data_IF_037300022426
#
_entry.id   IF_037300022426
#
_cell.length_a   1.000
_cell.length_b   1.000
_cell.length_c   1.000
_cell.angle_alpha   90.00
_cell.angle_beta   90.00
_cell.angle_gamma   90.00
#
_symmetry.space_group_name_H-M   'P 1'
#
loop_
_entity.id
_entity.type
_entity.pdbx_description
1 polymer ?
#
# COMPACT_ATOMS: atom_id res chain seq x y z
N UNK A 1 -5.65 17.18 -24.13
CA UNK A 1 -5.56 15.61 -23.43
C UNK A 1 -6.35 14.50 -23.68
N UNK A 2 -5.86 13.12 -24.15
CA UNK A 2 -6.97 12.44 -24.44
C UNK A 2 -7.81 11.76 -23.21
N UNK A 3 -9.12 12.13 -23.64
CA UNK A 3 -9.93 11.95 -22.80
C UNK A 3 -10.21 10.33 -22.16
N UNK A 4 -9.57 9.68 -22.60
CA UNK A 4 -10.12 8.05 -22.20
C UNK A 4 -8.73 7.24 -21.69
N UNK A 5 -7.87 7.88 -21.16
CA UNK A 5 -6.66 7.32 -20.63
C UNK A 5 -6.96 7.09 -19.16
N UNK A 6 -6.56 6.40 -18.13
CA UNK A 6 -6.69 6.32 -16.69
C UNK A 6 -5.04 7.03 -16.24
N UNK A 7 -5.22 7.83 -15.98
CA UNK A 7 -4.25 8.71 -14.97
C UNK A 7 -4.13 7.86 -13.90
N UNK A 8 -4.76 7.82 -12.63
CA UNK A 8 -4.30 7.13 -11.40
C UNK A 8 -4.63 5.27 -11.88
N UNK A 9 -3.31 4.69 -11.08
CA UNK A 9 -3.41 3.10 -10.86
C UNK A 9 -3.86 3.18 -9.33
N UNK A 10 -4.91 2.36 -8.94
CA UNK A 10 -4.71 2.10 -7.44
C UNK A 10 -4.86 0.35 -7.55
N UNK A 11 -3.38 0.02 -7.18
CA UNK A 11 -3.16 -1.33 -7.36
C UNK A 11 -3.28 -2.25 -5.36
N UNK A 12 -4.14 -2.65 -5.23
CA UNK A 12 -4.83 -3.67 -4.25
C UNK A 12 -4.41 -4.96 -4.26
N UNK A 13 -3.20 -5.69 -3.50
CA UNK A 13 -2.93 -6.89 -3.39
C UNK A 13 -3.89 -7.34 -2.51
N UNK A 14 -4.51 -8.50 -2.73
CA UNK A 14 -5.76 -9.30 -1.73
C UNK A 14 -5.43 -10.61 -1.68
N UNK A 15 -5.61 -10.83 -0.51
CA UNK A 15 -5.38 -12.53 -0.69
C UNK A 15 -6.54 -12.65 1.07
N UNK A 16 -7.75 -13.53 0.65
CA UNK A 16 -8.88 -13.64 1.48
C UNK A 16 -9.53 -12.61 1.95
N UNK A 17 -9.90 -11.55 1.34
CA UNK A 17 -9.99 -10.38 1.76
C UNK A 17 -11.42 -9.87 1.52
N UNK A 18 -12.27 -11.62 0.79
CA UNK A 18 -13.83 -10.59 0.61
C UNK A 18 -14.61 -9.74 1.55
N UNK A 19 -14.55 -9.87 3.19
CA UNK A 19 -15.33 -9.49 4.06
C UNK A 19 -14.77 -7.99 4.20
N UNK A 20 -12.94 -7.45 3.82
CA UNK A 20 -12.69 -5.91 4.24
C UNK A 20 -13.09 -5.35 2.76
N UNK A 21 -12.52 -5.95 1.70
CA UNK A 21 -12.34 -5.25 0.47
C UNK A 21 -13.35 -4.98 -0.22
N UNK A 22 -14.99 -4.77 0.02
CA UNK A 22 -15.66 -3.70 -0.42
C UNK A 22 -15.68 -2.41 0.54
N UNK A 23 -15.25 -2.30 1.67
CA UNK A 23 -15.35 -1.26 2.15
C UNK A 23 -14.20 -0.40 1.66
N UNK A 24 -12.56 -0.94 1.43
CA UNK A 24 -11.69 -0.40 0.65
C UNK A 24 -12.03 0.15 -0.59
N UNK A 25 -12.70 -1.14 -1.17
CA UNK A 25 -13.12 -0.48 -2.73
C UNK A 25 -14.11 0.93 -2.66
N UNK A 26 -15.21 0.93 -1.43
CA UNK A 26 -16.03 1.81 -1.30
C UNK A 26 -15.33 3.33 -1.00
N UNK A 27 -14.58 3.22 -0.23
CA UNK A 27 -13.37 4.36 0.25
C UNK A 27 -12.48 4.93 -0.99
N UNK A 28 -12.08 4.03 -1.97
CA UNK A 28 -11.29 4.43 -3.43
C UNK A 28 -12.50 4.60 -3.88
N UNK A 29 -13.35 4.42 -4.70
CA UNK A 29 -14.67 4.84 -5.44
C UNK A 29 -15.11 6.44 -4.93
N UNK A 30 -15.27 6.63 -3.65
CA UNK A 30 -15.59 7.99 -2.97
C UNK A 30 -14.46 8.98 -3.61
N UNK A 31 -12.98 8.41 -2.99
CA UNK A 31 -12.17 9.12 -3.55
C UNK A 31 -11.73 9.76 -5.22
N UNK A 32 -12.10 8.43 -5.89
CA UNK A 32 -12.04 8.36 -7.48
C UNK A 32 -12.81 9.71 -7.72
N UNK A 33 -14.42 9.46 -7.62
CA UNK A 33 -15.26 10.38 -8.10
C UNK A 33 -14.84 11.93 -7.72
N UNK A 34 -14.26 12.07 -5.89
CA UNK A 34 -14.07 13.47 -6.00
C UNK A 34 -13.10 14.04 -6.90
N UNK A 35 -12.13 13.14 -6.89
CA UNK A 35 -11.03 13.69 -8.19
C UNK A 35 -11.62 13.67 -9.66
N UNK A 36 -12.13 12.66 -9.87
CA UNK A 36 -13.10 13.15 -11.36
C UNK A 36 -14.03 14.23 -11.35
N UNK A 37 -14.56 14.56 -10.55
CA UNK A 37 -15.14 15.84 -10.23
C UNK A 37 -14.66 17.15 -10.46
N UNK A 38 -13.56 17.31 -9.62
CA UNK A 38 -12.56 18.54 -9.23
C UNK A 38 -11.77 19.34 -10.36
N UNK A 39 -10.90 17.67 -10.56
CA UNK A 39 -9.56 17.43 -11.81
C UNK A 39 -10.24 16.80 -12.89
N UNK A 40 -11.03 16.49 -13.01
CA UNK A 40 -10.89 16.01 -14.39
C UNK A 40 -10.26 14.58 -14.85
N UNK A 41 -9.98 13.65 -13.67
CA UNK A 41 -8.89 12.83 -13.85
C UNK A 41 -9.62 11.00 -13.68
N UNK A 42 -9.31 10.29 -14.45
CA UNK A 42 -10.06 9.10 -14.33
C UNK A 42 -9.23 8.51 -13.54
N UNK A 43 -9.95 7.28 -12.57
CA UNK A 43 -8.47 6.46 -11.85
C UNK A 43 -8.93 4.96 -12.58
N UNK A 44 -8.18 4.21 -12.49
CA UNK A 44 -8.79 2.24 -12.53
C UNK A 44 -8.11 1.74 -11.11
N UNK A 45 -9.10 0.98 -10.48
CA UNK A 45 -8.36 0.09 -9.55
C UNK A 45 -8.50 -0.89 -10.46
N UNK A 46 -6.99 -1.69 -9.61
CA UNK A 46 -6.39 -2.84 -10.11
C UNK A 46 -6.15 -4.05 -8.47
N UNK A 47 -6.64 -4.82 -8.55
CA UNK A 47 -6.96 -5.96 -7.32
C UNK A 47 -6.42 -7.03 -8.01
N UNK A 48 -5.11 -7.24 -7.00
CA UNK A 48 -3.88 -8.31 -7.54
C UNK A 48 -4.82 -9.67 -6.78
N UNK A 49 -5.51 -10.55 -7.27
CA UNK A 49 -5.93 -12.06 -5.95
C UNK A 49 -4.68 -12.94 -6.25
N UNK A 50 -3.86 -12.88 -5.07
CA UNK A 50 -2.91 -13.78 -4.71
C UNK A 50 -3.57 -15.07 -4.32
N UNK A 51 -4.15 -15.93 -5.13
CA UNK A 51 -5.27 -16.94 -4.94
C UNK A 51 -5.50 -17.47 -3.75
N UNK A 52 -6.86 -16.51 -3.63
CA UNK A 52 -7.44 -16.48 -2.48
C UNK A 52 -8.76 -17.38 -3.03
N UNK A 53 -9.15 -18.40 -1.51
CA UNK A 53 -9.91 -19.31 -1.32
C UNK A 53 -11.41 -19.13 -1.00
N UNK A 54 -11.61 -17.53 -0.52
CA UNK A 54 -12.74 -17.07 -0.44
C UNK A 54 -13.46 -16.53 -1.83
N UNK A 55 -14.55 -15.85 -1.75
CA UNK A 55 -15.02 -14.24 -2.64
C UNK A 55 -14.64 -13.32 -2.96
N UNK A 56 -13.27 -13.54 -2.59
CA UNK A 56 -12.12 -11.84 -2.39
C UNK A 56 -12.58 -11.46 -4.24
N UNK A 57 -12.18 -12.79 -5.08
CA UNK A 57 -11.99 -12.33 -6.67
C UNK A 57 -13.42 -11.47 -7.18
N UNK A 58 -14.71 -12.38 -6.83
CA UNK A 58 -15.82 -11.81 -7.23
C UNK A 58 -16.37 -10.78 -6.31
N UNK A 59 -15.92 -10.27 -5.35
CA UNK A 59 -16.44 -8.97 -4.80
C UNK A 59 -15.77 -7.95 -5.57
N UNK A 60 -14.61 -8.42 -5.81
CA UNK A 60 -13.83 -6.90 -6.62
C UNK A 60 -14.16 -6.80 -7.91
N UNK A 61 -14.56 -8.16 -8.57
CA UNK A 61 -15.46 -7.98 -9.98
C UNK A 61 -16.65 -7.13 -9.85
N UNK A 62 -17.64 -7.66 -8.38
CA UNK A 62 -18.94 -7.11 -8.68
C UNK A 62 -18.74 -5.50 -8.25
N UNK A 63 -17.42 -5.23 -7.92
CA UNK A 63 -17.66 -4.13 -6.94
C UNK A 63 -16.42 -3.06 -8.68
N UNK A 64 -16.69 -3.63 -9.60
CA UNK A 64 -16.08 -2.70 -10.84
C UNK A 64 -14.60 -2.69 -10.75
N UNK A 65 -13.36 -3.67 -10.07
CA UNK A 65 -12.08 -3.46 -9.91
C UNK A 65 -12.13 -4.54 -11.01
N UNK A 66 -10.44 -4.01 -12.01
CA UNK A 66 -10.08 -5.41 -12.56
C UNK A 66 -9.05 -6.27 -11.92
N UNK A 67 -9.52 -7.30 -11.99
CA UNK A 67 -9.31 -8.44 -11.31
C UNK A 67 -7.85 -9.28 -12.19
N UNK A 68 -6.86 -8.87 -11.32
CA UNK A 68 -5.73 -10.10 -11.93
C UNK A 68 -5.01 -10.83 -11.15
N UNK A 69 -4.89 -12.32 -11.44
CA UNK A 69 -4.23 -13.23 -10.41
C UNK A 69 -2.71 -13.53 -10.33
N UNK A 70 -2.30 -13.71 -8.88
CA UNK A 70 -0.56 -13.88 -9.13
C UNK A 70 -0.89 -15.14 -7.91
N UNK A 71 -0.28 -16.16 -8.02
CA UNK A 71 -0.58 -17.22 -8.01
C UNK A 71 0.83 -17.61 -6.84
N UNK A 72 1.96 -17.03 -6.77
CA UNK A 72 2.92 -17.05 -5.46
C UNK A 72 2.54 -15.74 -4.38
N UNK A 73 2.49 -16.61 -3.23
CA UNK A 73 2.21 -15.67 -1.94
C UNK A 73 4.02 -14.93 -1.34
N UNK A 74 3.66 -13.87 -2.26
CA UNK A 74 4.49 -12.58 -1.82
C UNK A 74 4.27 -11.64 -1.99
N UNK A 75 3.80 -10.81 -1.23
CA UNK A 75 3.20 -9.34 -1.29
C UNK A 75 4.07 -8.11 -2.55
N UNK A 76 4.98 -8.51 -2.54
CA UNK A 76 6.07 -7.29 -3.54
C UNK A 76 6.01 -7.83 -5.32
N UNK A 77 5.81 -9.35 -4.45
CA UNK A 77 5.69 -10.05 -6.31
C UNK A 77 3.86 -9.49 -6.64
N UNK A 78 3.12 -9.34 -5.94
CA UNK A 78 1.91 -9.55 -5.98
C UNK A 78 1.50 -7.81 -6.56
N UNK A 79 2.15 -7.01 -5.52
CA UNK A 79 2.08 -5.68 -6.65
C UNK A 79 2.92 -4.93 -7.52
N UNK A 80 3.98 -5.90 -7.82
CA UNK A 80 4.61 -5.82 -8.75
C UNK A 80 3.94 -6.47 -9.90
N UNK A 81 2.90 -7.40 -9.88
CA UNK A 81 2.23 -8.12 -11.08
C UNK A 81 0.97 -6.75 -11.31
N UNK A 82 0.26 -6.08 -10.26
CA UNK A 82 -0.73 -4.86 -10.70
C UNK A 82 0.08 -4.05 -10.99
N UNK A 83 1.07 -3.36 -11.29
CA UNK A 83 1.83 -2.34 -11.69
C UNK A 83 2.44 -2.91 -13.00
N UNK A 84 2.77 -3.87 -12.79
CA UNK A 84 2.81 -4.34 -15.10
C UNK A 84 1.41 -4.29 -16.10
N UNK A 85 0.39 -4.54 -15.15
CA UNK A 85 -0.92 -3.87 -15.84
C UNK A 85 -1.49 -2.99 -16.02
N UNK A 86 -0.82 -2.15 -15.34
CA UNK A 86 -1.61 -0.63 -15.21
C UNK A 86 -0.94 0.01 -16.20
N UNK A 87 -1.57 0.65 -17.06
CA UNK A 87 -1.15 1.53 -18.25
C UNK A 87 -1.08 3.19 -18.03
N UNK A 88 -1.44 3.85 -16.63
CA UNK A 88 -1.48 5.08 -16.12
C UNK A 88 0.01 5.28 -15.80
N UNK A 89 -0.08 6.63 -15.80
CA UNK A 89 1.51 7.47 -15.34
C UNK A 89 1.93 7.30 -13.71
N UNK A 90 0.49 7.32 -13.07
CA UNK A 90 0.49 7.15 -11.65
C UNK A 90 0.27 6.24 -11.04
N UNK A 91 1.05 5.37 -10.13
CA UNK A 91 0.69 3.87 -9.16
C UNK A 91 0.25 4.21 -8.21
N UNK A 92 -0.57 4.12 -7.27
CA UNK A 92 -1.08 3.79 -5.91
C UNK A 92 -1.25 2.39 -5.37
N UNK A 93 -0.44 1.99 -4.62
CA UNK A 93 -0.57 0.85 -3.88
C UNK A 93 -1.37 1.25 -2.22
N UNK A 94 -2.01 0.09 -2.20
CA UNK A 94 -3.05 0.11 -1.27
C UNK A 94 -3.80 -1.05 -0.76
N UNK A 95 -3.55 -1.00 0.63
CA UNK A 95 -3.92 -2.49 0.85
C UNK A 95 -4.95 -2.95 1.20
N UNK A 96 -5.64 -3.91 0.94
CA UNK A 96 -7.05 -4.21 0.48
C UNK A 96 -7.88 -4.08 2.09
N UNK A 97 -7.13 -4.05 2.83
CA UNK A 97 -8.51 -3.88 4.41
C UNK A 97 -7.79 -2.23 5.07
N UNK A 98 -7.33 -1.21 3.97
CA UNK A 98 -7.04 0.00 4.59
C UNK A 98 -8.14 1.12 4.06
N UNK A 99 -8.70 2.01 4.99
CA UNK A 99 -9.78 2.80 4.87
C UNK A 99 -9.00 4.37 4.25
N UNK A 100 -9.23 4.63 3.58
CA UNK A 100 -8.75 6.04 2.66
C UNK A 100 -9.87 7.65 3.45
N UNK A 101 -9.17 8.43 3.05
CA UNK A 101 -9.62 10.08 3.20
C UNK A 101 -10.34 9.89 1.81
N UNK A 102 -11.59 10.96 1.62
CA UNK A 102 -11.95 10.80 -0.09
C UNK A 102 -11.14 11.88 -0.64
N UNK A 103 -10.36 12.76 0.07
CA UNK A 103 -9.69 13.51 -0.35
C UNK A 103 -8.28 13.23 -0.99
N UNK A 104 -7.80 11.93 -0.31
CA UNK A 104 -6.50 11.05 -0.65
C UNK A 104 -6.11 11.31 -2.55
N UNK A 105 -6.57 10.59 -3.19
CA UNK A 105 -6.60 10.43 -4.57
C UNK A 105 -6.04 11.92 -5.06
N UNK A 106 -7.04 13.10 -4.77
CA UNK A 106 -6.58 14.27 -5.27
C UNK A 106 -5.45 14.89 -4.74
N UNK A 107 -5.50 14.63 -3.49
CA UNK A 107 -3.92 14.87 -2.91
C UNK A 107 -2.66 14.36 -3.15
N UNK A 108 -2.91 13.11 -3.54
CA UNK A 108 -1.91 12.37 -4.56
C UNK A 108 -1.75 13.36 -6.13
N UNK A 109 -2.66 13.65 -6.81
CA UNK A 109 -2.64 13.72 -8.10
C UNK A 109 -1.97 15.73 -7.83
N UNK A 110 -2.66 16.06 -7.32
CA UNK A 110 -1.64 17.69 -6.74
C UNK A 110 -0.49 17.49 -6.36
N UNK A 111 -0.17 16.23 -6.01
CA UNK A 111 1.82 15.97 -5.53
C UNK A 111 2.21 16.34 -6.95
N UNK A 112 2.06 15.32 -7.99
CA UNK A 112 2.31 15.64 -9.25
C UNK A 112 2.20 16.86 -10.03
N UNK A 113 1.82 17.62 -9.77
CA UNK A 113 0.92 18.71 -10.32
C UNK A 113 2.37 19.99 -10.15
N UNK A 114 2.91 19.47 -9.13
CA UNK A 114 4.44 20.45 -8.90
C UNK A 114 5.64 19.47 -9.60
N UNK A 115 6.22 20.08 -10.04
CA UNK A 115 7.11 19.46 -10.99
C UNK A 115 8.66 18.87 -9.62
N UNK A 116 9.30 17.65 -10.35
CA UNK A 116 10.42 16.97 -9.29
C UNK A 116 9.64 16.29 -7.91
N UNK A 117 8.47 15.95 -7.99
CA UNK A 117 8.27 15.33 -7.28
C UNK A 117 8.12 13.47 -8.23
N UNK A 118 8.77 13.12 -7.65
CA UNK A 118 8.77 11.26 -8.18
C UNK A 118 7.68 10.37 -7.83
N UNK A 119 7.27 10.24 -6.45
CA UNK A 119 6.36 9.52 -5.75
C UNK A 119 6.81 9.93 -4.07
N UNK A 120 6.30 8.95 -2.94
CA UNK A 120 5.57 9.23 -1.67
C UNK A 120 4.93 8.62 -0.80
N UNK A 121 4.78 8.59 0.10
CA UNK A 121 3.80 7.53 1.21
C UNK A 121 2.97 8.53 1.64
N UNK A 122 1.66 7.90 2.35
CA UNK A 122 0.61 8.49 3.21
C UNK A 122 0.95 8.04 4.61
N UNK A 123 0.76 9.00 5.41
CA UNK A 123 0.76 8.38 7.44
C UNK A 123 -0.07 7.70 7.45
N UNK A 124 0.18 6.43 8.12
CA UNK A 124 -0.99 5.34 8.78
C UNK A 124 -0.98 5.65 10.13
N UNK A 125 -2.45 5.34 10.48
CA UNK A 125 -2.79 5.39 12.10
C UNK A 125 -3.14 4.04 12.53
N UNK A 126 -2.60 3.02 13.19
CA UNK A 126 -3.14 1.86 13.05
C UNK A 126 -3.70 2.19 14.68
N UNK A 127 -4.99 1.55 14.89
CA UNK A 127 -5.69 1.60 16.23
C UNK A 127 -6.38 0.54 17.00
N UNK A 128 -5.69 -0.13 17.23
CA UNK A 128 -6.01 -1.38 17.70
C UNK A 128 -6.32 -1.22 19.08
N UNK A 129 -7.45 -2.76 19.59
CA UNK A 129 -8.39 -2.41 20.53
C UNK A 129 -7.64 -2.43 22.15
N UNK A 130 -6.54 -2.90 22.30
CA UNK A 130 -5.59 -2.81 23.11
C UNK A 130 -4.50 -1.69 23.18
N UNK A 131 -4.98 -1.14 24.40
CA UNK A 131 -4.24 0.34 24.65
C UNK A 131 -2.50 0.32 24.75
N UNK A 132 -2.12 -1.01 25.07
CA UNK A 132 -0.61 -1.22 25.15
C UNK A 132 -0.21 -1.56 23.72
N UNK A 133 -1.04 -1.74 22.91
CA UNK A 133 -0.50 -2.15 21.73
C UNK A 133 -0.45 -0.32 20.78
N UNK A 134 -1.45 -0.13 21.05
CA UNK A 134 -1.80 1.13 20.67
C UNK A 134 -0.77 1.75 20.68
N UNK A 135 -0.30 2.33 21.55
CA UNK A 135 1.12 3.64 22.28
C UNK A 135 2.18 2.73 22.23
N UNK A 136 2.51 1.64 21.67
CA UNK A 136 3.58 0.28 21.18
C UNK A 136 4.11 1.09 19.43
N UNK A 137 2.96 0.97 18.73
CA UNK A 137 2.76 1.30 17.32
C UNK A 137 2.86 2.45 17.02
N UNK A 138 2.59 3.51 17.94
CA UNK A 138 2.47 5.05 18.04
C UNK A 138 3.74 5.82 17.81
N UNK A 139 4.25 4.87 19.36
CA UNK A 139 5.83 5.43 19.27
C UNK A 139 6.95 5.14 17.70
N UNK A 140 6.67 3.32 17.52
CA UNK A 140 7.20 3.18 15.94
C UNK A 140 6.59 4.38 14.62
N UNK A 141 5.34 4.44 14.95
CA UNK A 141 5.28 5.52 13.97
C UNK A 141 5.62 7.05 14.23
N UNK A 142 6.16 7.40 15.28
CA UNK A 142 6.63 8.51 15.42
C UNK A 142 8.17 8.64 15.45
N UNK A 143 8.76 7.43 15.56
CA UNK A 143 10.43 7.33 15.11
C UNK A 143 10.25 6.90 13.75
N UNK A 144 9.85 6.64 13.35
CA UNK A 144 9.87 6.16 11.68
C UNK A 144 9.72 7.56 11.25
N UNK A 145 8.72 8.28 11.47
CA UNK A 145 8.30 9.77 10.89
C UNK A 145 9.52 10.64 10.90
N UNK A 146 10.22 10.47 12.05
CA UNK A 146 11.62 11.18 12.63
C UNK A 146 12.54 10.69 11.55
N UNK A 147 12.80 9.56 11.40
CA UNK A 147 13.60 8.86 10.49
C UNK A 147 13.36 8.79 9.21
N UNK A 148 12.47 9.41 8.54
CA UNK A 148 12.25 9.72 7.24
C UNK A 148 12.15 8.06 6.51
N UNK A 149 11.50 7.67 7.46
CA UNK A 149 10.73 6.04 7.16
C UNK A 149 9.31 6.31 6.82
N UNK A 150 8.43 5.38 6.04
CA UNK A 150 7.49 5.61 5.57
C UNK A 150 7.11 3.64 5.50
N UNK A 151 5.63 3.21 6.76
CA UNK A 151 4.93 2.34 6.60
C UNK A 151 4.25 2.32 5.47
N UNK A 152 4.33 1.27 4.92
CA UNK A 152 3.61 0.97 3.48
C UNK A 152 2.11 0.34 3.28
N UNK A 153 0.78 0.78 4.23
CA UNK A 153 -0.16 0.55 4.17
C UNK A 153 -0.95 1.64 2.47
N UNK A 154 0.00 2.47 2.11
CA UNK A 154 -0.05 3.51 1.17
C UNK A 154 0.81 4.02 1.09
N UNK A 155 1.22 3.77 -0.47
CA UNK A 155 2.84 4.26 -1.26
C UNK A 155 2.36 4.46 -2.93
N UNK A 156 2.75 5.88 -3.13
CA UNK A 156 2.16 6.25 -4.34
C UNK A 156 3.81 6.81 -5.11
N UNK A 157 4.04 6.42 -6.15
CA UNK A 157 4.62 6.78 -7.37
C UNK A 157 4.53 6.93 -8.51
N UNK A 158 5.52 8.13 -9.60
CA UNK A 158 5.48 7.68 -11.08
C UNK A 158 5.60 6.60 -11.75
N UNK A 159 4.93 6.18 -13.31
CA UNK A 159 5.57 4.66 -13.20
C UNK A 159 7.11 4.78 -14.13
N UNK A 160 7.60 5.85 -14.53
CA UNK A 160 8.85 5.59 -14.56
C UNK A 160 9.95 5.69 -13.17
N UNK A 161 9.84 6.12 -12.23
CA UNK A 161 10.51 5.84 -10.83
C UNK A 161 10.03 4.42 -10.89
N UNK A 162 9.18 3.82 -10.90
CA UNK A 162 8.99 2.50 -10.27
C UNK A 162 9.63 1.31 -11.31
N UNK A 163 9.59 1.79 -12.47
CA UNK A 163 10.36 1.25 -13.94
C UNK A 163 11.70 1.41 -13.26
N UNK A 164 12.48 2.52 -13.33
CA UNK A 164 13.49 2.49 -12.71
C UNK A 164 14.38 1.91 -11.53
N UNK A 165 13.34 1.66 -10.55
CA UNK A 165 13.70 1.45 -9.60
C UNK A 165 13.66 -0.35 -9.31
N UNK A 166 13.15 -0.46 -10.45
CA UNK A 166 12.96 -2.01 -10.82
C UNK A 166 11.35 -2.70 -10.00
N UNK A 167 11.09 -1.60 -9.35
CA UNK A 167 9.47 -2.51 -8.80
C UNK A 167 9.84 -3.11 -7.03
N UNK A 168 9.20 -3.84 -6.36
CA UNK A 168 9.44 -4.32 -5.18
C UNK A 168 9.97 -5.42 -5.50
N UNK A 169 11.35 -5.21 -4.15
CA UNK A 169 12.02 -6.79 -3.88
C UNK A 169 11.63 -8.05 -3.96
N UNK A 170 11.31 -8.27 -4.79
CA UNK A 170 10.61 -9.92 -4.29
C UNK A 170 11.41 -11.02 -3.57
N UNK A 171 12.47 -10.69 -3.47
CA UNK A 171 13.31 -11.53 -2.07
C UNK A 171 12.92 -10.98 -0.67
N UNK A 172 12.20 -10.05 -0.19
CA UNK A 172 11.42 -9.59 1.12
C UNK A 172 10.70 -10.57 1.28
N UNK A 173 10.20 -10.86 2.05
CA UNK A 173 8.89 -11.42 2.55
C UNK A 173 8.29 -10.77 3.41
N UNK A 174 9.21 -9.75 4.17
CA UNK A 174 8.73 -8.17 5.00
C UNK A 174 9.28 -7.14 4.95
N UNK A 175 8.85 -6.25 5.03
CA UNK A 175 9.03 -4.83 4.81
C UNK A 175 9.96 -4.52 3.45
N UNK A 176 9.46 -5.14 2.19
CA UNK A 176 9.74 -4.99 1.20
C UNK A 176 9.12 -2.97 0.76
N UNK A 177 8.25 -2.50 1.43
CA UNK A 177 7.34 -1.24 1.73
C UNK A 177 8.56 -0.09 1.99
N UNK A 178 9.52 -0.48 3.36
CA UNK A 178 10.40 0.21 4.05
C UNK A 178 11.29 0.47 2.92
N UNK A 179 11.63 -0.60 2.49
CA UNK A 179 12.68 -1.00 1.27
C UNK A 179 12.18 -0.14 -0.05
N UNK A 180 11.29 0.20 -0.52
CA UNK A 180 10.83 0.49 -1.87
C UNK A 180 11.08 2.09 -1.41
N UNK A 181 10.43 2.53 -0.10
CA UNK A 181 10.28 3.63 0.18
C UNK A 181 11.91 4.19 0.35
N UNK A 182 12.61 3.70 0.58
CA UNK A 182 14.40 3.67 1.00
C UNK A 182 15.08 4.06 -0.34
N UNK A 183 14.41 2.91 -1.24
CA UNK A 183 15.28 3.10 -2.49
C UNK A 183 14.59 4.51 -3.45
N UNK A 184 13.20 4.75 -3.48
CA UNK A 184 12.76 5.53 -3.68
C UNK A 184 13.50 6.89 -3.47
N UNK A 185 13.79 7.40 -1.85
CA UNK A 185 13.96 8.39 -1.72
C UNK A 185 15.73 8.66 -2.41
N UNK A 186 16.32 7.68 -2.52
CA UNK A 186 17.88 7.73 -2.88
C UNK A 186 17.58 7.65 -4.08
N UNK A 187 16.82 6.90 -5.15
CA UNK A 187 16.33 7.80 -6.65
C UNK A 187 16.24 9.11 -6.97
N UNK A 188 15.26 9.71 -5.99
CA UNK A 188 14.87 11.07 -5.79
C UNK A 188 16.04 12.11 -5.70
N UNK A 189 16.88 11.60 -4.99
CA UNK A 189 18.58 12.55 -4.86
C UNK A 189 19.12 12.39 -5.98
N UNK A 190 19.31 11.23 -7.04
CA UNK A 190 19.92 11.51 -7.94
C UNK A 190 19.84 11.82 -8.83
N UNK A 191 18.06 11.73 -9.14
CA UNK A 191 17.65 12.96 -10.17
C UNK A 191 17.14 14.25 -9.99
N UNK A 192 17.86 14.61 -8.96
CA UNK A 192 17.73 16.05 -8.64
C UNK A 192 15.85 16.16 -8.05
N UNK A 193 15.21 15.14 -7.78
CA UNK A 193 13.51 15.31 -7.54
C UNK A 193 13.50 15.24 -5.87
N UNK A 194 12.54 14.53 -5.55
CA UNK A 194 11.94 15.09 -4.01
C UNK A 194 10.67 13.58 -4.06
N UNK A 195 10.04 13.09 -2.82
CA UNK A 195 9.67 12.04 -2.40
C UNK A 195 8.65 13.17 -1.01
N UNK A 196 7.65 12.73 -1.48
CA UNK A 196 6.50 13.77 -0.60
C UNK A 196 5.50 12.45 0.43
N UNK A 197 5.69 12.81 1.94
CA UNK A 197 4.99 12.49 2.80
C UNK A 197 3.89 13.28 2.92
N UNK A 198 2.81 12.74 2.74
CA UNK A 198 1.29 12.85 3.21
C UNK A 198 1.19 12.55 4.85
N UNK A 199 1.49 13.87 5.40
CA UNK A 199 0.89 13.39 6.68
C UNK A 199 -0.43 14.67 7.27
N UNK A 200 -1.02 15.02 6.61
CA UNK A 200 -2.46 16.19 6.42
C UNK A 200 -3.56 15.25 6.32
N UNK A 201 -3.71 13.92 5.52
CA UNK A 201 -4.42 12.82 5.64
C UNK A 201 -4.02 11.51 6.29
N UNK A 202 -4.68 10.87 6.93
CA UNK A 202 -4.55 9.44 7.40
C UNK A 202 -4.95 7.88 6.95
N UNK A 203 -4.47 7.75 6.55
CA UNK A 203 -4.74 6.30 6.55
C UNK A 203 -4.90 5.23 7.24
N UNK A 204 -6.13 4.39 7.45
CA UNK A 204 -6.50 3.52 8.48
C UNK A 204 -6.38 2.57 8.55
N UNK A 205 -5.21 1.27 8.33
CA UNK A 205 -5.17 -0.04 7.90
C UNK A 205 -6.01 -0.87 8.85
N UNK A 206 -6.35 -2.34 8.75
CA UNK A 206 -7.38 -2.44 9.77
C UNK A 206 -6.24 -3.51 10.75
N UNK A 207 -7.02 -2.89 12.10
CA UNK A 207 -5.92 -3.92 13.39
C UNK A 207 -6.12 -4.97 14.02
N UNK A 208 -6.89 -5.68 12.75
CA UNK A 208 -7.54 -7.19 13.36
C UNK A 208 -6.30 -7.96 13.55
N UNK A 209 -4.80 -8.10 12.94
CA UNK A 209 -3.60 -9.33 13.83
C UNK A 209 -3.48 -8.81 14.47
N UNK A 210 -2.91 -7.77 15.07
CA UNK A 210 -2.83 -6.80 16.44
C UNK A 210 -3.72 -6.76 17.39
N UNK A 211 -5.36 -7.35 16.87
CA UNK A 211 -6.61 -7.30 17.97
C UNK A 211 -6.05 -8.52 18.80
N UNK A 212 -5.74 -9.53 17.65
CA UNK A 212 -5.68 -11.16 17.96
C UNK A 212 -4.41 -11.38 18.46
N UNK A 213 -3.45 -10.79 17.86
CA UNK A 213 -2.31 -10.93 18.50
C UNK A 213 -1.89 -10.53 20.08
N UNK A 214 -1.05 -11.83 21.06
CA UNK A 214 -0.29 -11.67 22.42
C UNK A 214 0.77 -10.76 22.09
N UNK A 215 0.94 -9.79 22.90
CA UNK A 215 1.75 -8.54 22.93
C UNK A 215 2.53 -8.95 22.55
N UNK A 216 3.51 -9.81 23.32
CA UNK A 216 5.15 -10.64 23.03
C UNK A 216 5.42 -10.78 21.63
N UNK A 217 4.03 -11.24 21.05
CA UNK A 217 4.01 -11.62 19.69
C UNK A 217 4.13 -10.40 18.41
N UNK A 218 3.76 -9.32 18.74
CA UNK A 218 3.67 -7.94 18.55
C UNK A 218 5.07 -7.24 18.25
N UNK A 219 5.48 -7.16 19.52
CA UNK A 219 6.98 -6.96 19.86
C UNK A 219 7.64 -7.60 18.87
N UNK A 220 7.86 -9.03 18.63
CA UNK A 220 8.96 -9.71 18.37
C UNK A 220 8.38 -9.26 16.72
N UNK A 221 7.35 -9.50 15.80
CA UNK A 221 7.31 -9.21 14.84
C UNK A 221 7.14 -7.82 14.31
N UNK A 222 7.19 -7.06 14.57
CA UNK A 222 7.40 -5.59 14.38
C UNK A 222 8.40 -4.86 14.83
N UNK A 223 9.18 -5.60 15.27
CA UNK A 223 10.70 -5.29 15.67
C UNK A 223 11.49 -4.88 14.45
N UNK A 224 11.98 -3.92 14.19
CA UNK A 224 12.65 -3.31 12.85
C UNK A 224 14.29 -4.09 12.76
N UNK A 225 14.91 -4.38 13.62
CA UNK A 225 16.05 -5.19 14.02
C UNK A 225 15.63 -6.88 13.68
N UNK A 226 14.65 -7.42 13.99
CA UNK A 226 14.10 -8.69 13.88
C UNK A 226 13.94 -8.67 12.12
N UNK A 227 13.19 -8.20 11.89
CA UNK A 227 12.37 -7.58 10.35
C UNK A 227 14.01 -7.39 9.59
N UNK A 228 14.87 -6.45 9.89
CA UNK A 228 16.19 -6.18 9.23
C UNK A 228 16.71 -7.56 8.88
N UNK A 229 17.13 -8.45 10.13
CA UNK A 229 18.05 -9.89 9.97
C UNK A 229 17.03 -10.67 9.17
N UNK A 230 15.98 -10.94 9.22
CA UNK A 230 15.13 -12.04 8.97
C UNK A 230 14.27 -11.78 7.47
N UNK A 231 14.04 -10.40 7.29
CA UNK A 231 13.19 -10.10 6.03
C UNK A 231 13.40 -10.95 4.67
N UNK A 232 14.44 -11.88 4.88
CA UNK A 232 15.05 -12.35 3.52
C UNK A 232 14.19 -13.88 3.52
N UNK A 233 13.68 -14.52 4.81
CA UNK A 233 13.39 -15.80 5.32
C UNK A 233 12.26 -16.40 5.24
N UNK A 234 12.11 -16.37 4.32
CA UNK A 234 10.24 -16.91 3.54
C UNK A 234 9.46 -17.85 4.98
N UNK A 235 10.60 -19.06 5.78
CA UNK A 235 9.84 -19.54 7.10
C UNK A 235 9.25 -19.42 7.63
N UNK A 236 10.06 -17.75 8.57
CA UNK A 236 9.94 -17.24 9.43
C UNK A 236 8.22 -16.35 8.96
N UNK A 237 8.08 -15.83 8.21
CA UNK A 237 7.08 -15.07 7.67
C UNK A 237 5.97 -15.85 7.33
N UNK A 238 5.74 -17.26 6.90
CA UNK A 238 4.56 -18.06 6.65
C UNK A 238 3.43 -17.84 8.25
N UNK A 239 3.60 -17.58 9.17
CA UNK A 239 2.76 -17.28 10.04
C UNK A 239 1.94 -15.70 9.95
N UNK A 240 2.72 -14.65 8.90
CA UNK A 240 2.27 -13.49 8.50
C UNK A 240 1.44 -13.86 7.33
N UNK A 241 1.70 -14.35 6.60
CA UNK A 241 0.99 -15.02 5.30
C UNK A 241 -0.43 -16.02 6.02
N UNK A 242 -0.28 -16.67 7.06
CA UNK A 242 -1.58 -17.71 7.92
C UNK A 242 -3.11 -17.16 7.40
N UNK A 243 -4.24 -17.39 6.83
CA UNK A 243 -5.55 -17.09 6.02
C UNK A 243 -6.45 -17.40 7.82
N UNK A 244 -5.71 -18.19 8.50
CA UNK A 244 -6.81 -17.77 10.05
C UNK A 244 -6.27 -16.73 10.48
N UNK A 245 -5.64 -15.93 10.24
CA UNK A 245 -5.17 -14.36 11.03
C UNK A 245 -6.08 -13.56 10.14
N UNK A 246 -6.96 -13.59 9.15
CA UNK A 246 -7.22 -12.88 8.23
C UNK A 246 -8.82 -12.47 8.53
#
# INVERSE_FOLDING_TARGET
MNSGTPYIFVIIPAFDEERYLPATLQAVENSALLLRSQDGVNTEVIVVDNNSADATAEVARSLRARVVAESEHNIARVRNCGAATAQGNVLVFLDADTHIPAELLQRIHQVFATPGYVGGAVDIECRPKKRSIRVYLGMWRMLGRAAGLAQGATQFCLRDTFTALGGYDESLFMGEDVDFYARMRRHAKHVAGSVRFIDELIVVPSCRRFDQWALWRTLIWTNPLVIALLRRVRSVWRGWYDARLR
#
